data_IF_449672262211
#
_entry.id   IF_449672262211
#
_cell.length_a   1.000
_cell.length_b   1.000
_cell.length_c   1.000
_cell.angle_alpha   90.00
_cell.angle_beta   90.00
_cell.angle_gamma   90.00
#
_symmetry.space_group_name_H-M   'P 1'
#
loop_
_entity.id
_entity.type
_entity.pdbx_description
1 polymer ?
#
# COMPACT_ATOMS: atom_id res chain seq x y z
N UNK A 1 -3.74 -17.64 30.20
CA UNK A 1 -3.01 -17.43 28.67
C UNK A 1 -2.32 -15.54 29.29
N UNK A 2 -1.01 -15.32 29.43
CA UNK A 2 -0.77 -14.55 30.17
C UNK A 2 -0.90 -13.36 28.72
N UNK A 3 -1.09 -12.42 29.60
CA UNK A 3 -0.67 -10.86 28.89
C UNK A 3 0.94 -10.78 28.93
N UNK A 4 1.27 -10.93 28.26
CA UNK A 4 2.71 -11.07 28.01
C UNK A 4 3.12 -9.61 28.38
N UNK A 5 2.75 -8.52 27.61
CA UNK A 5 3.47 -7.23 28.05
C UNK A 5 1.66 -6.20 28.63
N UNK A 6 0.62 -6.52 27.35
CA UNK A 6 -1.04 -5.75 27.22
C UNK A 6 -1.58 -6.79 26.59
N UNK A 7 -3.10 -6.50 26.94
CA UNK A 7 -4.03 -7.05 27.11
C UNK A 7 -4.63 -7.27 25.61
N UNK A 8 -4.14 -6.38 24.13
CA UNK A 8 -3.99 -5.96 23.12
C UNK A 8 -3.32 -6.74 22.46
N UNK A 9 -1.93 -6.61 22.91
CA UNK A 9 -0.59 -6.49 22.31
C UNK A 9 0.27 -6.07 21.32
N UNK A 10 -0.93 -4.51 21.83
CA UNK A 10 -0.14 -3.25 20.95
C UNK A 10 1.26 -2.93 21.18
N UNK A 11 1.95 -3.37 22.93
CA UNK A 11 3.35 -3.20 23.27
C UNK A 11 4.10 -4.07 22.77
N UNK A 12 3.91 -5.47 22.71
CA UNK A 12 4.26 -6.02 22.48
C UNK A 12 4.82 -6.41 20.68
N UNK A 13 3.73 -6.00 20.57
CA UNK A 13 3.54 -5.89 18.38
C UNK A 13 4.93 -4.11 18.48
N UNK A 14 4.69 -3.19 18.80
CA UNK A 14 5.27 -1.86 18.69
C UNK A 14 6.69 -2.61 19.07
N UNK A 15 7.53 -3.59 20.09
CA UNK A 15 8.99 -3.84 20.59
C UNK A 15 9.08 -4.57 19.00
N UNK A 16 8.29 -5.31 19.06
CA UNK A 16 8.37 -6.40 17.87
C UNK A 16 8.70 -5.81 16.58
N UNK A 17 8.14 -5.04 16.43
CA UNK A 17 8.84 -3.72 15.19
C UNK A 17 9.82 -2.55 15.22
N UNK A 18 9.37 -2.94 16.36
CA UNK A 18 10.72 -1.36 16.48
C UNK A 18 12.39 -2.19 16.20
N UNK A 19 12.14 -3.65 17.51
CA UNK A 19 13.42 -4.36 16.90
C UNK A 19 13.94 -4.66 15.83
N UNK A 20 12.87 -5.15 14.96
CA UNK A 20 13.26 -5.83 13.60
C UNK A 20 13.34 -5.05 12.70
N UNK A 21 12.71 -3.61 12.66
CA UNK A 21 13.04 -2.17 11.65
C UNK A 21 14.15 -1.86 12.32
N UNK A 22 15.40 -2.12 12.96
CA UNK A 22 16.37 -1.47 13.53
C UNK A 22 17.15 -2.24 13.08
N UNK A 23 17.28 -3.83 13.36
CA UNK A 23 17.93 -4.65 12.58
C UNK A 23 18.07 -4.73 11.27
N UNK A 24 17.16 -4.24 10.63
CA UNK A 24 17.38 -3.71 8.81
C UNK A 24 18.00 -2.90 8.33
N UNK A 25 17.48 -1.26 9.50
CA UNK A 25 18.19 -0.53 9.73
C UNK A 25 19.97 -0.40 9.54
N UNK A 26 20.45 -1.25 10.46
CA UNK A 26 21.78 -1.31 10.69
C UNK A 26 22.28 -2.04 9.84
N UNK A 27 21.87 -3.32 9.16
CA UNK A 27 22.22 -3.96 8.07
C UNK A 27 22.31 -2.95 7.08
N UNK A 28 21.56 -2.36 6.94
CA UNK A 28 21.05 -1.26 5.43
C UNK A 28 22.04 -0.30 5.36
N UNK A 29 22.64 0.40 6.78
CA UNK A 29 23.27 1.16 6.98
C UNK A 29 24.95 0.88 6.90
N UNK A 30 25.20 -0.42 7.37
CA UNK A 30 26.61 -0.51 7.60
C UNK A 30 27.20 -1.51 5.74
N UNK A 31 25.55 -2.25 5.42
CA UNK A 31 26.06 -2.72 4.02
C UNK A 31 25.98 -2.08 2.50
N UNK A 32 25.63 -1.66 3.23
CA UNK A 32 24.23 -0.34 1.78
C UNK A 32 23.50 -0.90 0.99
N UNK A 33 23.23 -2.38 1.43
CA UNK A 33 22.15 -2.70 1.01
C UNK A 33 20.44 -2.25 1.32
N UNK A 34 19.98 -1.48 0.19
CA UNK A 34 18.59 -1.35 0.30
C UNK A 34 17.95 -1.89 0.10
N UNK A 35 18.24 -3.10 -1.04
CA UNK A 35 17.46 -4.06 -1.88
C UNK A 35 16.19 -4.77 -0.70
N UNK A 36 16.57 -4.77 0.32
CA UNK A 36 15.58 -5.47 1.28
C UNK A 36 15.17 -4.24 2.30
N UNK A 37 14.66 -3.50 2.04
CA UNK A 37 13.78 -2.56 2.53
C UNK A 37 12.52 -3.08 2.37
N UNK A 38 11.48 -3.08 1.02
CA UNK A 38 10.49 -3.93 0.84
C UNK A 38 10.16 -5.06 1.79
N UNK A 39 11.23 -5.79 1.67
CA UNK A 39 11.10 -6.80 2.13
C UNK A 39 10.85 -6.85 3.09
N UNK A 40 11.62 -6.19 4.83
CA UNK A 40 11.57 -5.88 5.63
C UNK A 40 10.40 -5.54 6.35
N UNK A 41 9.15 -4.56 5.35
CA UNK A 41 8.14 -3.98 5.55
C UNK A 41 7.28 -5.10 5.73
N UNK A 42 7.25 -5.98 4.58
CA UNK A 42 6.41 -7.07 4.01
C UNK A 42 6.28 -8.06 4.63
N UNK A 43 7.22 -8.35 4.82
CA UNK A 43 7.86 -9.49 6.42
C UNK A 43 7.35 -9.24 7.66
N UNK A 44 7.54 -8.11 8.05
CA UNK A 44 6.91 -7.51 9.60
C UNK A 44 5.45 -7.63 10.00
N UNK A 45 4.62 -7.53 8.57
CA UNK A 45 3.23 -7.44 8.79
C UNK A 45 3.37 -8.90 8.78
N UNK A 46 3.49 -10.04 8.15
CA UNK A 46 3.09 -11.34 8.35
C UNK A 46 3.90 -11.77 9.93
N UNK A 47 5.05 -11.59 10.18
CA UNK A 47 5.19 -11.52 11.76
C UNK A 47 4.48 -10.99 12.78
N UNK A 48 3.99 -10.29 12.55
CA UNK A 48 3.26 -9.50 14.06
C UNK A 48 1.76 -11.01 13.41
N UNK A 49 1.33 -10.74 12.53
CA UNK A 49 -0.20 -11.52 12.03
C UNK A 49 0.08 -12.73 12.87
N UNK A 50 1.00 -13.71 12.52
CA UNK A 50 1.92 -15.07 13.19
C UNK A 50 2.24 -14.40 14.73
N UNK A 51 2.81 -13.56 15.20
CA UNK A 51 3.22 -13.84 16.68
C UNK A 51 2.02 -13.93 17.50
N UNK A 52 1.10 -12.71 17.31
CA UNK A 52 -0.30 -12.42 17.88
C UNK A 52 -0.95 -13.35 17.82
N UNK A 53 -1.53 -14.34 16.61
CA UNK A 53 -1.90 -15.35 16.89
C UNK A 53 -1.44 -16.57 17.97
N UNK A 54 -0.04 -16.84 17.61
CA UNK A 54 0.33 -18.01 18.17
C UNK A 54 0.87 -17.55 19.94
N UNK A 55 0.51 -16.36 20.43
CA UNK A 55 0.96 -16.10 21.93
C UNK A 55 -0.62 -16.06 22.08
N UNK A 56 -1.26 -15.39 21.66
CA UNK A 56 -2.81 -15.68 22.09
C UNK A 56 -3.29 -17.23 22.53
N UNK A 57 -2.74 -18.34 21.31
CA UNK A 57 -3.01 -19.51 21.74
C UNK A 57 -4.64 -19.72 21.56
N UNK A 58 -5.61 -18.76 20.98
CA UNK A 58 -6.67 -19.30 20.67
C UNK A 58 -7.27 -18.90 18.97
N UNK A 59 -7.38 -20.14 18.37
CA UNK A 59 -7.56 -20.25 16.62
C UNK A 59 -8.70 -20.04 16.57
N UNK A 60 -9.94 -18.84 16.70
CA UNK A 60 -11.01 -18.33 16.14
C UNK A 60 -11.04 -18.63 14.72
N UNK A 61 -12.14 -18.47 14.09
CA UNK A 61 -12.00 -18.60 12.87
C UNK A 61 -11.79 -17.26 12.29
N UNK A 62 -12.23 -16.44 12.63
CA UNK A 62 -11.77 -14.89 12.14
C UNK A 62 -10.75 -14.88 12.64
N UNK A 63 -9.65 -15.19 13.64
CA UNK A 63 -8.26 -15.02 14.06
C UNK A 63 -7.68 -15.39 12.90
N UNK A 64 -7.87 -16.66 12.33
CA UNK A 64 -7.73 -17.53 11.45
C UNK A 64 -7.16 -16.87 9.88
N UNK A 65 -8.97 -16.52 9.62
CA UNK A 65 -8.66 -16.01 8.50
C UNK A 65 -8.21 -14.53 8.29
N UNK A 66 -8.42 -13.99 9.13
CA UNK A 66 -7.41 -12.34 8.94
C UNK A 66 -6.47 -12.76 8.82
N UNK A 67 -5.26 -13.53 9.83
CA UNK A 67 -4.09 -13.76 9.74
C UNK A 67 -3.93 -14.32 8.67
N UNK A 68 -4.52 -15.35 8.10
CA UNK A 68 -4.14 -15.68 6.73
C UNK A 68 -4.38 -15.14 5.30
N UNK A 69 -4.71 -13.96 5.75
CA UNK A 69 -5.29 -12.82 4.68
C UNK A 69 -3.75 -11.90 4.76
N UNK A 70 -3.48 -11.72 6.02
CA UNK A 70 -2.40 -10.73 6.20
C UNK A 70 -0.65 -11.29 5.13
N UNK A 71 -1.18 -12.73 6.11
CA UNK A 71 0.62 -13.99 5.59
C UNK A 71 0.34 -14.10 4.19
N UNK A 72 -0.77 -14.06 3.79
CA UNK A 72 -0.70 -14.43 1.55
C UNK A 72 -0.49 -13.47 1.46
N UNK A 73 -0.84 -11.85 1.55
CA UNK A 73 -0.46 -10.27 0.88
C UNK A 73 0.89 -10.37 1.58
N UNK A 74 1.66 -10.34 2.58
CA UNK A 74 2.77 -10.08 3.12
C UNK A 74 3.51 -10.72 2.16
N UNK A 75 3.52 -12.51 2.00
CA UNK A 75 4.38 -13.15 1.52
C UNK A 75 4.54 -12.72 -0.09
N UNK A 76 3.25 -12.80 -0.47
CA UNK A 76 2.91 -12.29 -2.52
C UNK A 76 4.05 -10.86 -2.33
N UNK A 77 3.90 -10.17 -1.48
CA UNK A 77 4.30 -8.45 -2.05
C UNK A 77 5.85 -8.99 -1.48
N UNK A 78 6.19 -9.27 -0.41
CA UNK A 78 7.54 -9.84 -0.01
C UNK A 78 8.71 -10.40 -1.11
N UNK A 79 7.60 -11.44 -2.03
CA UNK A 79 8.33 -12.08 -2.74
C UNK A 79 8.64 -11.43 -4.18
N UNK A 80 7.57 -10.58 -4.54
CA UNK A 80 7.48 -9.80 -5.76
C UNK A 80 8.37 -8.11 -5.43
N UNK A 81 8.43 -7.90 -4.26
CA UNK A 81 9.19 -7.37 -4.27
C UNK A 81 10.80 -7.00 -4.37
N UNK A 82 11.05 -8.47 -3.77
CA UNK A 82 12.52 -9.16 -3.88
C UNK A 82 12.84 -9.65 -5.49
N UNK A 83 11.71 -10.48 -6.14
CA UNK A 83 12.22 -10.55 -7.46
C UNK A 83 12.66 -9.33 -8.19
N UNK A 84 11.62 -8.37 -8.00
CA UNK A 84 11.96 -7.33 -8.97
C UNK A 84 13.32 -6.61 -8.56
N UNK A 85 13.58 -6.42 -7.56
CA UNK A 85 15.22 -5.64 -7.54
C UNK A 85 15.62 -6.53 -7.66
N UNK A 86 16.03 -8.01 -7.83
CA UNK A 86 16.68 -8.67 -8.05
C UNK A 86 17.12 -8.40 -9.46
N UNK A 87 15.67 -8.63 -10.49
CA UNK A 87 15.98 -8.21 -11.97
C UNK A 87 16.07 -6.63 -12.45
N UNK A 88 15.89 -5.74 -11.38
CA UNK A 88 16.49 -4.47 -11.72
C UNK A 88 17.70 -4.02 -11.34
N UNK A 89 18.22 -4.85 -10.95
CA UNK A 89 19.39 -4.50 -10.02
C UNK A 89 19.49 -2.73 -8.90
N UNK A 90 18.65 -1.82 -9.04
CA UNK A 90 18.45 -0.83 -8.55
C UNK A 90 17.45 -0.09 -7.85
N UNK A 91 16.77 -0.20 -6.78
CA UNK A 91 16.46 1.06 -6.35
C UNK A 91 17.04 2.66 -6.12
N UNK A 92 16.03 3.55 -7.48
CA UNK A 92 16.90 4.81 -7.24
C UNK A 92 16.06 5.46 -6.43
N UNK A 93 14.85 5.35 -5.27
CA UNK A 93 14.60 6.26 -4.64
C UNK A 93 15.78 6.03 -3.14
N UNK A 94 16.63 5.11 -3.14
CA UNK A 94 17.79 4.99 -2.19
C UNK A 94 19.12 5.81 -2.62
N UNK A 95 19.13 5.93 -4.10
CA UNK A 95 20.32 6.85 -4.56
C UNK A 95 20.72 7.92 -3.32
N UNK A 96 20.03 9.05 -2.95
CA UNK A 96 19.75 10.01 -2.58
C UNK A 96 20.12 9.69 -0.51
N UNK A 97 19.45 8.43 -0.31
CA UNK A 97 19.46 8.67 0.92
C UNK A 97 20.77 7.56 1.72
N UNK A 98 20.94 6.78 0.54
CA UNK A 98 22.39 5.69 1.23
C UNK A 98 23.59 6.41 1.76
N UNK A 99 24.04 7.57 1.76
CA UNK A 99 24.75 8.63 1.96
C UNK A 99 24.44 9.31 3.33
N UNK A 100 22.87 9.55 3.64
CA UNK A 100 22.58 10.14 4.80
C UNK A 100 21.80 9.13 5.55
N UNK A 101 22.57 9.09 6.80
CA UNK A 101 22.24 8.18 7.58
C UNK A 101 20.92 8.61 8.69
N UNK A 102 20.92 10.05 8.73
CA UNK A 102 19.75 11.05 9.44
C UNK A 102 18.35 10.68 8.35
N UNK A 103 18.68 10.54 6.93
CA UNK A 103 17.22 10.54 6.36
C UNK A 103 16.92 9.35 6.29
N UNK A 104 18.18 7.60 6.60
CA UNK A 104 17.79 6.59 5.99
C UNK A 104 16.70 6.36 7.47
N UNK A 105 17.85 6.94 8.91
CA UNK A 105 16.70 6.34 10.00
C UNK A 105 15.45 7.29 10.38
N UNK A 106 14.84 8.47 9.41
CA UNK A 106 13.70 9.05 9.35
C UNK A 106 12.91 7.61 8.27
N UNK A 107 13.20 7.22 7.45
CA UNK A 107 12.63 5.58 6.95
C UNK A 107 12.20 4.70 7.51
N UNK A 108 13.33 4.18 8.50
CA UNK A 108 13.04 3.45 8.85
C UNK A 108 11.86 3.37 10.04
N UNK A 109 11.93 4.59 10.65
CA UNK A 109 11.26 4.67 11.60
C UNK A 109 9.52 5.06 11.40
N UNK A 110 9.58 5.13 10.11
CA UNK A 110 8.49 6.21 9.22
C UNK A 110 7.86 4.44 8.89
N UNK A 111 8.72 3.28 7.96
CA UNK A 111 8.48 2.33 7.80
C UNK A 111 7.96 1.58 9.18
N UNK A 112 8.31 1.63 10.24
CA UNK A 112 7.94 1.04 11.37
C UNK A 112 6.44 1.63 11.60
N UNK A 113 6.67 2.83 12.07
CA UNK A 113 4.93 3.37 12.65
C UNK A 113 4.11 2.70 11.21
N UNK A 114 4.54 2.92 10.28
CA UNK A 114 3.45 2.46 9.16
C UNK A 114 2.97 0.89 9.09
N UNK A 115 3.79 -0.10 9.48
CA UNK A 115 3.78 -1.32 9.54
C UNK A 115 2.94 -1.65 10.99
N UNK A 116 3.27 -0.71 12.01
CA UNK A 116 2.69 -1.04 13.50
C UNK A 116 1.24 -0.82 13.32
N UNK A 117 0.99 0.20 13.04
CA UNK A 117 -0.54 1.02 13.12
C UNK A 117 -1.45 0.47 11.87
N UNK A 118 -0.80 0.33 10.32
CA UNK A 118 -1.63 -0.71 9.80
C UNK A 118 -2.14 -1.91 9.98
N UNK A 119 -1.28 -2.65 10.83
CA UNK A 119 -1.33 -4.14 11.49
C UNK A 119 -2.16 -4.38 12.59
N UNK A 120 -2.80 -3.02 13.10
CA UNK A 120 -3.60 -2.49 14.32
C UNK A 120 -4.90 -3.63 14.36
N UNK A 121 -6.17 -3.50 12.99
CA UNK A 121 -7.16 -4.27 13.09
C UNK A 121 -7.08 -5.59 13.41
N UNK A 122 -5.90 -6.32 12.66
CA UNK A 122 -5.85 -8.42 12.78
C UNK A 122 -5.03 -8.17 14.60
N UNK A 123 -4.05 -7.24 14.88
CA UNK A 123 -3.22 -7.83 16.50
C UNK A 123 -4.62 -7.48 17.40
N UNK A 124 -5.89 -6.35 17.04
CA UNK A 124 -6.58 -6.65 17.83
C UNK A 124 -7.47 -7.64 17.96
N UNK A 125 -8.02 -7.94 16.63
CA UNK A 125 -8.56 -9.27 16.43
C UNK A 125 -8.01 -10.49 17.23
N UNK A 126 -6.59 -10.91 16.81
CA UNK A 126 -6.27 -11.73 17.70
C UNK A 126 -5.94 -11.71 18.85
N UNK A 127 -5.74 -10.43 19.93
CA UNK A 127 -5.96 -10.50 21.62
C UNK A 127 -7.04 -10.72 21.81
N UNK A 128 -8.51 -10.29 20.86
CA UNK A 128 -9.11 -10.58 21.48
C UNK A 128 -9.81 -11.82 22.13
N UNK A 129 -10.97 -11.55 23.10
CA UNK A 129 -11.44 -13.28 23.62
C UNK A 129 -12.97 -13.34 22.92
N UNK A 130 -13.59 -12.38 22.06
CA UNK A 130 -14.86 -12.69 21.57
C UNK A 130 -15.16 -13.09 20.68
N UNK A 131 -16.15 -14.31 20.61
CA UNK A 131 -16.32 -14.97 19.87
C UNK A 131 -17.82 -15.04 18.99
N UNK A 132 -18.43 -13.83 18.29
CA UNK A 132 -19.82 -13.66 17.83
C UNK A 132 -19.24 -15.06 16.26
N UNK A 133 -20.34 -15.60 15.98
CA UNK A 133 -20.76 -16.14 15.17
C UNK A 133 -20.26 -14.89 14.05
N UNK A 134 -20.21 -15.65 12.67
CA UNK A 134 -20.05 -15.03 11.54
C UNK A 134 -21.42 -14.26 11.31
N UNK A 135 -20.71 -13.04 10.92
CA UNK A 135 -21.32 -11.79 10.88
C UNK A 135 -21.61 -11.23 9.39
N UNK A 136 -22.07 -10.00 8.15
CA UNK A 136 -22.05 -9.93 7.22
C UNK A 136 -21.03 -9.10 7.44
N UNK A 137 -20.63 -8.21 7.75
CA UNK A 137 -19.07 -7.91 7.82
C UNK A 137 -18.14 -8.26 7.69
N UNK A 138 -18.16 -9.81 8.33
CA UNK A 138 -16.95 -10.68 7.79
C UNK A 138 -16.82 -10.84 6.61
N UNK A 139 -18.03 -11.16 5.26
CA UNK A 139 -18.33 -11.69 4.07
C UNK A 139 -17.58 -10.14 3.48
N UNK A 140 -18.19 -9.23 3.87
CA UNK A 140 -18.13 -8.33 3.28
C UNK A 140 -16.72 -8.04 2.93
N UNK A 141 -15.98 -7.81 4.10
CA UNK A 141 -14.40 -7.38 4.98
C UNK A 141 -14.06 -8.64 3.87
N UNK A 142 -13.94 -9.68 3.70
CA UNK A 142 -13.19 -10.81 3.08
C UNK A 142 -13.32 -10.85 1.37
N UNK A 143 -14.34 -10.23 0.77
CA UNK A 143 -15.02 -9.70 -0.69
C UNK A 143 -13.98 -8.54 -1.31
N UNK A 144 -14.15 -7.47 -0.19
CA UNK A 144 -13.36 -6.42 -0.49
C UNK A 144 -11.78 -6.75 -0.65
N UNK A 145 -11.07 -7.41 0.77
CA UNK A 145 -10.01 -7.75 0.97
C UNK A 145 -9.59 -8.92 -1.01
N UNK A 146 -10.25 -9.89 -1.00
CA UNK A 146 -9.91 -10.47 -2.68
C UNK A 146 -9.96 -9.57 -4.13
N UNK A 147 -11.28 -8.63 -3.55
CA UNK A 147 -10.88 -7.60 -4.67
C UNK A 147 -9.15 -7.02 -5.23
N UNK A 148 -9.39 -6.31 -4.03
CA UNK A 148 -8.27 -5.92 -3.81
C UNK A 148 -6.72 -6.34 -3.60
N UNK A 149 -6.65 -7.95 -3.20
CA UNK A 149 -5.68 -8.43 -3.13
C UNK A 149 -5.30 -8.96 -4.95
N UNK A 150 -6.49 -8.85 -5.79
CA UNK A 150 -5.98 -9.12 -6.78
C UNK A 150 -5.77 -8.16 -7.57
N UNK A 151 -6.30 -7.27 -7.59
CA UNK A 151 -6.30 -6.12 -8.20
C UNK A 151 -4.66 -5.62 -8.12
N UNK A 152 -4.11 -5.53 -7.15
CA UNK A 152 -2.62 -5.48 -6.50
C UNK A 152 -1.74 -6.43 -7.61
N UNK A 153 -2.28 -7.79 -7.22
CA UNK A 153 -1.46 -8.79 -8.00
C UNK A 153 -1.29 -8.35 -9.46
N UNK A 154 -2.78 -8.31 -10.04
CA UNK A 154 -2.72 -8.12 -11.43
C UNK A 154 -2.24 -6.69 -11.72
N UNK A 155 -2.38 -5.72 -11.07
CA UNK A 155 -1.15 -4.78 -11.61
C UNK A 155 0.05 -4.74 -11.44
N UNK A 156 0.41 -5.51 -10.43
CA UNK A 156 1.99 -6.01 -10.44
C UNK A 156 2.50 -6.84 -11.21
N UNK A 157 2.11 -7.54 -11.77
CA UNK A 157 2.18 -8.56 -12.64
C UNK A 157 1.96 -7.74 -14.50
N UNK A 158 0.93 -6.71 -14.62
CA UNK A 158 1.00 -5.88 -15.92
C UNK A 158 2.05 -5.56 -15.77
N UNK A 159 2.59 -4.51 -15.21
CA UNK A 159 3.61 -3.47 -15.35
C UNK A 159 4.77 -4.54 -15.24
N UNK A 160 5.25 -5.33 -14.48
CA UNK A 160 6.13 -6.51 -14.76
C UNK A 160 6.44 -6.98 -16.13
N UNK A 161 5.18 -7.14 -16.62
CA UNK A 161 5.67 -7.92 -17.90
C UNK A 161 5.90 -6.43 -19.03
N UNK A 162 5.00 -5.71 -18.88
CA UNK A 162 4.92 -4.74 -19.64
C UNK A 162 6.34 -4.18 -19.71
N UNK A 163 7.49 -3.95 -18.45
CA UNK A 163 8.46 -3.23 -18.83
C UNK A 163 9.95 -4.59 -18.89
N UNK A 164 9.02 -5.97 -18.81
CA UNK A 164 10.25 -6.73 -19.70
C UNK A 164 10.26 -6.84 -21.37
N UNK A 165 9.67 -6.03 -21.79
CA UNK A 165 9.45 -6.25 -23.52
C UNK A 165 10.08 -5.15 -23.96
N UNK A 166 11.57 -5.04 -24.28
CA UNK A 166 11.97 -3.82 -25.19
C UNK A 166 11.28 -3.20 -25.64
N UNK A 167 10.19 -3.07 -26.88
CA UNK A 167 9.97 -2.07 -27.38
C UNK A 167 8.95 -0.89 -26.37
N UNK A 168 8.96 -1.63 -25.25
CA UNK A 168 8.48 -0.28 -24.23
C UNK A 168 9.31 0.30 -23.49
N UNK A 169 10.52 -0.12 -23.70
CA UNK A 169 11.81 1.20 -23.09
C UNK A 169 11.85 2.58 -23.63
N UNK A 170 11.46 3.62 -22.21
CA UNK A 170 11.16 4.81 -22.46
C UNK A 170 9.49 5.58 -22.52
N UNK A 171 8.73 3.87 -22.33
CA UNK A 171 7.38 4.15 -22.10
C UNK A 171 6.96 4.08 -21.01
N UNK A 172 5.73 4.75 -20.42
CA UNK A 172 4.57 4.37 -19.18
C UNK A 172 3.70 3.01 -19.54
N UNK A 173 3.58 2.35 -17.94
CA UNK A 173 2.61 1.41 -18.72
C UNK A 173 0.59 1.75 -18.77
N UNK A 174 0.45 1.61 -19.89
CA UNK A 174 -1.17 1.68 -19.57
C UNK A 174 -1.63 0.27 -20.78
N UNK A 175 -1.44 -0.57 -19.87
CA UNK A 175 -2.24 -2.14 -20.17
C UNK A 175 -3.16 -2.53 -19.51
N UNK A 176 -3.79 -3.14 -19.59
CA UNK A 176 -4.40 -4.18 -18.36
C UNK A 176 -4.86 -3.22 -17.12
N UNK A 177 -5.11 -3.75 -15.95
CA UNK A 177 -5.21 -2.37 -14.98
C UNK A 177 -4.88 -1.02 -15.20
N UNK A 178 -4.13 -1.04 -15.79
CA UNK A 178 -3.12 0.92 -15.70
C UNK A 178 -3.79 1.58 -16.88
N UNK A 179 -4.68 0.76 -17.82
CA UNK A 179 -5.83 1.60 -18.69
C UNK A 179 -6.64 2.08 -17.97
N UNK A 180 -7.35 1.84 -16.80
CA UNK A 180 -8.25 2.24 -16.34
C UNK A 180 -8.31 3.05 -14.68
N UNK A 181 -6.81 3.13 -14.19
CA UNK A 181 -6.13 3.92 -13.19
C UNK A 181 -4.70 3.78 -13.30
N UNK A 182 -4.13 5.16 -12.94
CA UNK A 182 -2.88 5.07 -12.88
C UNK A 182 -2.20 4.58 -11.93
N UNK A 183 -2.73 4.32 -10.61
CA UNK A 183 -2.20 3.52 -9.45
C UNK A 183 -2.95 2.33 -8.97
N UNK A 184 -3.19 0.86 -10.05
CA UNK A 184 -4.07 -0.38 -9.49
C UNK A 184 -3.91 -1.05 -8.51
N UNK A 185 -2.12 -0.79 -8.39
CA UNK A 185 -1.46 -1.36 -7.11
C UNK A 185 -1.99 -0.47 -5.86
N UNK A 186 -1.53 0.31 -5.72
CA UNK A 186 -1.89 1.56 -4.40
C UNK A 186 -3.92 1.24 -4.15
N UNK A 187 -4.93 1.41 -5.47
CA UNK A 187 -6.09 1.14 -4.96
C UNK A 187 -5.95 -0.31 -4.75
N UNK A 188 -5.44 -1.42 -5.02
CA UNK A 188 -5.73 -2.33 -3.94
C UNK A 188 -5.02 -3.14 -2.89
N UNK A 189 -3.99 -1.84 -2.44
CA UNK A 189 -3.64 -2.19 -1.61
C UNK A 189 -4.85 -1.58 -0.14
N UNK A 190 -5.14 -0.44 -0.44
CA UNK A 190 -5.97 0.45 0.18
C UNK A 190 -7.48 -0.96 0.23
N UNK A 191 -7.79 -1.32 -0.38
CA UNK A 191 -9.03 -1.83 -0.58
C UNK A 191 -9.01 -2.81 0.35
N UNK A 192 -7.71 -3.79 0.21
CA UNK A 192 -7.18 -4.79 1.21
C UNK A 192 -7.17 -4.99 2.66
N UNK A 193 -6.60 -3.68 3.25
CA UNK A 193 -6.64 -3.07 4.61
C UNK A 193 -7.53 -2.53 4.82
N UNK A 194 -8.42 -2.09 4.12
CA UNK A 194 -10.10 -1.51 4.75
C UNK A 194 -11.27 -2.82 4.79
N UNK A 195 -10.75 -4.21 3.46
CA UNK A 195 -10.98 -5.02 3.91
C UNK A 195 -10.88 -5.92 5.49
N UNK A 196 -9.30 -5.64 5.74
CA UNK A 196 -9.47 -6.03 6.96
C UNK A 196 -9.73 -5.76 8.36
N UNK A 197 -9.90 -4.16 8.43
CA UNK A 197 -10.75 -3.38 9.18
C UNK A 197 -11.61 -4.03 9.09
N UNK A 198 -13.04 -4.06 7.90
CA UNK A 198 -14.45 -4.10 7.90
C UNK A 198 -14.50 -5.62 8.70
N UNK A 199 -13.42 -6.83 8.42
CA UNK A 199 -13.55 -8.05 8.84
C UNK A 199 -13.24 -7.82 10.35
N UNK A 200 -12.91 -6.87 10.98
CA UNK A 200 -12.63 -6.91 12.14
C UNK A 200 -13.36 -6.49 13.33
N UNK A 201 -14.54 -5.07 12.80
CA UNK A 201 -15.15 -4.86 12.88
C UNK A 201 -16.17 -5.65 14.38
N UNK A 202 -16.98 -6.98 13.80
CA UNK A 202 -17.47 -7.52 14.50
C UNK A 202 -17.27 -8.21 15.96
N UNK A 203 -16.14 -7.66 16.42
CA UNK A 203 -15.21 -8.21 17.45
C UNK A 203 -15.02 -7.10 18.24
N UNK A 204 -14.75 -5.67 17.44
CA UNK A 204 -14.79 -4.24 18.11
C UNK A 204 -15.52 -3.91 19.03
N UNK A 205 -14.93 -3.24 20.31
CA UNK A 205 -15.52 -2.41 21.29
C UNK A 205 -15.31 -1.15 21.91
N UNK A 206 -15.61 -0.15 22.25
CA UNK A 206 -15.54 0.96 22.72
C UNK A 206 -14.10 1.46 22.50
N UNK A 207 -12.53 1.28 22.99
CA UNK A 207 -11.33 2.41 22.19
C UNK A 207 -10.92 1.28 20.87
N UNK A 208 -11.32 -0.15 20.56
CA UNK A 208 -10.69 -0.75 20.30
C UNK A 208 -11.11 -0.39 18.99
N UNK A 209 -12.15 0.64 18.30
CA UNK A 209 -12.40 1.03 17.25
C UNK A 209 -11.16 2.16 16.68
N UNK A 210 -10.29 2.54 17.56
CA UNK A 210 -9.62 3.05 16.98
C UNK A 210 -8.39 2.76 15.92
N UNK A 211 -9.12 0.64 15.80
CA UNK A 211 -7.87 0.22 14.45
C UNK A 211 -8.27 0.80 13.24
N UNK A 212 -8.70 1.64 13.48
CA UNK A 212 -9.14 2.12 11.89
C UNK A 212 -8.56 3.29 11.68
N UNK A 213 -7.74 3.53 12.50
CA UNK A 213 -6.53 4.43 12.34
C UNK A 213 -5.84 3.84 10.64
N UNK A 214 -5.74 2.19 11.30
CA UNK A 214 -4.47 1.75 10.29
C UNK A 214 -5.05 2.22 8.97
N UNK A 215 -6.48 1.47 8.49
CA UNK A 215 -6.48 2.06 6.81
C UNK A 215 -6.12 3.38 6.66
N UNK A 216 -7.25 4.20 7.26
CA UNK A 216 -7.11 5.71 7.08
C UNK A 216 -5.52 6.53 6.82
N UNK A 217 -4.71 5.73 8.00
CA UNK A 217 -3.38 6.05 8.06
C UNK A 217 -2.51 5.83 6.43
N UNK A 218 -2.48 4.86 6.43
CA UNK A 218 -2.40 3.48 4.96
C UNK A 218 -2.81 4.70 3.73
N UNK A 219 -4.03 5.38 3.45
CA UNK A 219 -4.66 6.26 2.52
C UNK A 219 -4.41 7.21 2.66
N UNK A 220 -4.28 8.00 3.49
CA UNK A 220 -3.54 9.28 3.25
C UNK A 220 -2.22 9.16 3.34
N UNK A 221 -1.53 8.40 3.41
CA UNK A 221 0.18 7.93 3.18
C UNK A 221 -0.05 8.07 1.71
N UNK A 222 -0.73 7.07 1.03
CA UNK A 222 -0.36 6.73 -0.25
C UNK A 222 -0.76 8.12 -1.22
N UNK A 223 -1.95 8.60 -0.69
CA UNK A 223 -2.69 9.84 -1.50
C UNK A 223 -1.73 11.39 -1.71
N UNK A 224 -0.90 11.40 -0.41
CA UNK A 224 -0.76 12.74 0.16
C UNK A 224 1.14 12.71 0.57
N UNK A 225 1.53 11.61 0.93
CA UNK A 225 3.01 11.53 1.69
C UNK A 225 3.73 11.06 0.54
N UNK A 226 3.62 9.81 0.35
CA UNK A 226 4.40 8.50 -0.28
C UNK A 226 3.68 8.11 -1.35
N UNK A 227 3.77 7.15 -1.92
CA UNK A 227 3.13 6.19 -3.44
C UNK A 227 2.98 7.25 -4.43
N UNK A 228 1.68 7.78 -4.66
CA UNK A 228 1.05 8.31 -5.66
C UNK A 228 1.95 9.89 -5.87
N UNK A 229 1.87 11.05 -5.15
CA UNK A 229 2.68 11.63 -5.30
C UNK A 229 4.11 11.82 -6.16
N UNK A 230 4.75 10.97 -5.59
CA UNK A 230 6.27 10.48 -5.74
C UNK A 230 6.08 10.26 -7.16
N UNK A 231 5.24 9.14 -7.14
CA UNK A 231 5.17 8.48 -8.83
C UNK A 231 4.86 9.44 -9.52
N UNK A 232 3.47 10.06 -9.34
CA UNK A 232 3.40 11.19 -10.47
C UNK A 232 4.52 12.23 -11.00
N UNK A 233 5.01 12.39 -9.58
CA UNK A 233 5.96 13.98 -10.09
C UNK A 233 7.17 12.77 -10.93
N UNK A 234 7.85 11.71 -10.60
CA UNK A 234 8.55 11.26 -11.40
C UNK A 234 8.46 10.65 -12.96
N UNK A 235 6.94 10.03 -12.59
CA UNK A 235 6.35 10.05 -14.01
C UNK A 235 6.76 11.56 -15.29
N UNK A 236 5.60 12.74 -14.85
CA UNK A 236 6.14 14.15 -14.99
C UNK A 236 7.30 14.14 -15.56
N UNK A 237 8.33 14.16 -14.52
CA UNK A 237 9.86 14.22 -15.14
C UNK A 237 9.72 13.67 -16.02
N UNK A 238 9.66 12.38 -16.54
CA UNK A 238 9.73 11.51 -17.58
C UNK A 238 9.37 11.82 -19.19
N UNK A 239 7.96 11.96 -18.62
CA UNK A 239 7.24 11.95 -19.88
C UNK A 239 6.39 13.38 -19.98
N UNK A 240 6.42 13.48 -19.34
CA UNK A 240 5.38 14.69 -19.23
C UNK A 240 5.16 16.01 -20.41
N UNK A 241 6.67 16.12 -21.23
CA UNK A 241 6.93 16.76 -22.72
C UNK A 241 6.03 15.87 -23.82
N UNK A 242 5.93 14.53 -23.20
CA UNK A 242 5.34 13.90 -24.47
C UNK A 242 3.74 13.98 -24.38
N UNK A 243 3.00 14.49 -25.42
CA UNK A 243 1.49 14.42 -25.31
C UNK A 243 0.90 13.20 -25.41
N UNK A 244 1.13 12.54 -25.98
CA UNK A 244 0.32 11.04 -25.66
C UNK A 244 0.45 10.87 -24.14
N UNK A 245 1.63 11.26 -23.21
CA UNK A 245 1.35 10.87 -21.53
C UNK A 245 0.53 11.65 -20.91
N UNK A 246 0.15 13.08 -21.92
CA UNK A 246 -0.63 14.11 -21.12
C UNK A 246 -2.04 13.79 -21.52
N UNK A 247 -2.17 13.50 -22.60
CA UNK A 247 -3.18 12.56 -22.80
C UNK A 247 -3.76 11.24 -21.76
N UNK A 248 -2.82 10.34 -21.76
CA UNK A 248 -3.04 9.54 -20.69
C UNK A 248 -3.33 9.94 -19.58
N UNK A 249 -3.08 11.03 -18.84
CA UNK A 249 -3.30 11.44 -17.65
C UNK A 249 -4.29 12.27 -17.28
N UNK A 250 -4.80 13.07 -18.44
CA UNK A 250 -6.15 13.65 -18.25
C UNK A 250 -7.15 12.54 -18.62
N UNK A 251 -7.22 11.73 -18.98
CA UNK A 251 -8.17 10.19 -19.36
C UNK A 251 -8.03 9.11 -18.38
N UNK A 252 -7.14 9.16 -17.31
CA UNK A 252 -6.93 7.96 -16.98
C UNK A 252 -7.01 8.73 -15.17
N UNK A 253 -8.05 7.78 -14.85
CA UNK A 253 -8.31 8.13 -12.89
C UNK A 253 -6.66 8.08 -12.34
N UNK A 254 -6.33 8.23 -11.18
CA UNK A 254 -5.67 8.46 -10.37
C UNK A 254 -5.96 7.42 -9.40
N UNK A 255 -6.33 6.88 -8.94
CA UNK A 255 -6.89 5.88 -8.23
C UNK A 255 -8.13 4.87 -8.52
N UNK A 256 -9.14 5.45 -8.05
CA UNK A 256 -10.26 4.85 -8.39
C UNK A 256 -10.69 4.05 -10.13
N UNK A 257 -10.28 3.03 -10.58
CA UNK A 257 -10.55 2.12 -11.82
C UNK A 257 -11.53 2.97 -12.58
N UNK A 258 -11.54 3.43 -13.46
CA UNK A 258 -12.62 4.05 -14.45
C UNK A 258 -12.19 3.95 -16.16
N UNK A 259 -13.17 3.36 -16.98
CA UNK A 259 -13.01 3.33 -18.29
C UNK A 259 -12.33 4.66 -18.58
N UNK A 260 -11.26 5.01 -19.34
CA UNK A 260 -10.79 6.49 -20.08
C UNK A 260 -12.24 7.36 -20.72
N UNK A 261 -13.05 6.93 -21.38
CA UNK A 261 -14.36 7.48 -21.86
C UNK A 261 -14.87 8.15 -21.16
N UNK A 262 -15.44 7.23 -20.03
CA UNK A 262 -16.02 7.87 -18.56
C UNK A 262 -14.93 8.90 -17.70
N UNK A 263 -13.90 8.74 -17.09
CA UNK A 263 -13.07 9.22 -16.89
C UNK A 263 -12.99 11.06 -17.27
N UNK A 264 -12.56 10.94 -18.78
CA UNK A 264 -11.87 11.77 -19.71
C UNK A 264 -13.49 13.37 -19.77
N UNK A 265 -14.38 12.31 -19.71
CA UNK A 265 -15.19 13.39 -19.83
C UNK A 265 -16.07 14.20 -18.31
N UNK A 266 -15.49 13.79 -17.76
CA UNK A 266 -16.23 14.02 -16.23
C UNK A 266 -15.40 16.03 -15.79
N UNK A 267 -16.03 16.68 -15.44
CA UNK A 267 -15.34 17.72 -15.18
C UNK A 267 -14.15 17.78 -14.35
N UNK A 268 -13.39 19.11 -14.02
CA UNK A 268 -12.17 19.03 -13.18
C UNK A 268 -12.57 18.98 -11.75
N UNK A 269 -13.88 19.82 -11.21
CA UNK A 269 -14.35 19.69 -9.96
C UNK A 269 -14.48 18.28 -9.14
N UNK A 270 -15.19 17.39 -10.21
CA UNK A 270 -15.52 16.14 -9.73
C UNK A 270 -14.29 14.98 -9.65
N UNK A 271 -14.00 15.25 -10.70
CA UNK A 271 -12.51 14.44 -10.22
C UNK A 271 -11.63 14.88 -9.05
N UNK A 272 -11.59 16.15 -9.04
CA UNK A 272 -10.74 16.51 -7.73
C UNK A 272 -11.83 16.34 -5.92
N UNK A 273 -13.06 16.27 -6.62
CA UNK A 273 -13.92 15.94 -4.85
C UNK A 273 -14.36 14.34 -4.84
N UNK A 274 -14.27 13.55 -5.92
CA UNK A 274 -14.39 12.01 -5.77
C UNK A 274 -13.72 11.11 -6.55
N UNK A 275 -12.54 11.63 -7.23
CA UNK A 275 -12.05 10.76 -7.76
C UNK A 275 -10.39 10.40 -7.29
N UNK A 276 -10.43 11.93 -6.63
CA UNK A 276 -8.63 11.78 -5.76
C UNK A 276 -7.21 12.62 -6.71
N UNK A 277 -8.39 13.58 -8.14
CA UNK A 277 -7.68 13.80 -8.97
C UNK A 277 -6.63 15.32 -8.30
N UNK A 278 -6.07 15.15 -7.75
CA UNK A 278 -5.15 15.99 -6.51
C UNK A 278 -4.45 17.27 -7.43
N UNK A 279 -4.08 18.61 -7.15
CA UNK A 279 -3.50 19.27 -8.04
C UNK A 279 -2.18 19.30 -7.69
N UNK A 280 -2.06 18.28 -6.50
CA UNK A 280 -0.21 17.85 -6.39
C UNK A 280 0.56 17.19 -7.18
N UNK A 281 -0.26 16.14 -8.05
CA UNK A 281 -0.32 15.14 -8.54
C UNK A 281 -0.01 15.92 -10.17
N UNK A 282 0.05 17.12 -10.38
CA UNK A 282 0.24 17.62 -11.43
C UNK A 282 1.32 18.63 -11.39
N UNK A 283 1.76 19.25 -10.59
CA UNK A 283 2.77 20.21 -10.35
C UNK A 283 3.66 20.58 -11.02
N UNK A 284 4.46 19.44 -11.71
CA UNK A 284 5.08 19.78 -12.75
C UNK A 284 5.02 19.84 -14.21
N UNK A 285 3.70 19.98 -14.66
CA UNK A 285 3.09 20.28 -16.08
C UNK A 285 2.88 21.36 -16.26
N UNK A 286 2.99 21.85 -17.82
CA UNK A 286 2.39 23.14 -18.01
C UNK A 286 1.06 23.48 -17.48
N UNK A 287 0.72 24.20 -17.19
CA UNK A 287 -0.72 24.80 -16.89
C UNK A 287 -1.79 24.01 -18.02
N UNK A 288 -1.69 24.61 -19.04
CA UNK A 288 -2.23 24.93 -20.54
C UNK A 288 -2.10 23.07 -20.73
N UNK A 289 -1.55 22.34 -20.04
CA UNK A 289 -1.59 20.70 -20.38
C UNK A 289 -2.59 20.37 -19.18
N UNK A 290 -3.20 20.74 -18.48
CA UNK A 290 -4.42 20.41 -17.42
C UNK A 290 -5.33 20.94 -17.94
N UNK A 291 -5.68 22.08 -18.39
CA UNK A 291 -6.77 22.77 -18.27
C UNK A 291 -7.45 23.40 -20.15
N UNK A 292 -6.83 22.25 -20.88
CA UNK A 292 -7.74 22.68 -22.29
C UNK A 292 -9.33 21.91 -22.78
N UNK A 293 -9.82 21.73 -21.82
CA UNK A 293 -11.46 21.69 -22.02
C UNK A 293 -12.40 23.06 -21.49
N UNK A 294 -12.15 24.33 -21.85
CA UNK A 294 -12.49 25.01 -21.86
C UNK A 294 -12.56 25.69 -23.39
N UNK A 295 -12.28 25.49 -23.95
CA UNK A 295 -12.36 25.63 -25.63
C UNK A 295 -12.95 24.48 -26.70
N UNK A 296 -13.55 24.50 -26.53
CA UNK A 296 -14.54 24.00 -28.08
C UNK A 296 -16.08 23.73 -27.28
#
# INVERSE_FOLDING_TARGET
MGTVIDSLFLGLTAIVTVGYQLIFFIITALLKFDKVTDFAGSTNFVILALLTLIVKGSWHFRQIVLSLLVVIWGLRLALFLLMRILQWGEDRRFDEMRSNLGKLAVFWIFQAVWVWTVSLPVTVVNASNRKPSLQVEDIIGWIIWCVGFAAEAIADQDKLTFKNIPENRGKWCNVGLWKYTRHPNYFGEILLWWGIFVASTPVLDGAEWLVIFGPIFLTLLLLFVSGIPLLEESADKKYGNMDAYRQYKRTTSPLVPLPPVLYGNLPLWFKKAFLFEFPLYSRHLPQEAIYDVCKV
#
